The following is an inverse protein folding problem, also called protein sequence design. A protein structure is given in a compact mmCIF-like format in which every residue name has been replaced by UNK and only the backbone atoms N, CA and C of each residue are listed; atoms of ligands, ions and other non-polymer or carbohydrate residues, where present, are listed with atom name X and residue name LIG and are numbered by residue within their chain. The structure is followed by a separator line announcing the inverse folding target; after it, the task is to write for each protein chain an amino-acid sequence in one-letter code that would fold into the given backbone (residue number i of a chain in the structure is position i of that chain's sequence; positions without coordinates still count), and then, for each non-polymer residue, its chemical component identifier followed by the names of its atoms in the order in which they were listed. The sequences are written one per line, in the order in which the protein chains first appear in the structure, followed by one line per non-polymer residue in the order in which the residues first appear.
data_IF_660887919070
#
_entry.id   IF_660887919070
#
_cell.length_a   1.000
_cell.length_b   1.000
_cell.length_c   1.000
_cell.angle_alpha   90.00
_cell.angle_beta   90.00
_cell.angle_gamma   90.00
#
_symmetry.space_group_name_H-M   'P 1'
#
loop_
_entity.id
_entity.type
_entity.pdbx_description
1 polymer ?
#
# COMPACT_ATOMS: atom_id res chain seq x y z
N UNK A 1 18.56 25.52 10.82
CA UNK A 1 19.09 24.54 11.52
C UNK A 1 18.85 23.26 11.35
N UNK A 2 17.81 23.19 10.58
CA UNK A 2 17.43 21.59 9.74
C UNK A 2 18.21 21.29 8.54
N UNK A 3 19.34 21.96 8.06
CA UNK A 3 19.97 22.04 6.84
C UNK A 3 21.03 21.18 7.26
N UNK A 4 21.51 20.87 8.64
CA UNK A 4 23.10 20.41 9.10
C UNK A 4 22.80 19.03 9.28
N UNK A 5 21.41 18.22 9.34
CA UNK A 5 21.46 17.17 10.17
C UNK A 5 21.42 16.04 8.98
N UNK A 6 21.04 16.34 7.63
CA UNK A 6 21.01 15.53 6.48
C UNK A 6 22.55 15.27 5.98
N UNK A 7 23.51 16.35 6.51
CA UNK A 7 24.90 15.98 6.17
C UNK A 7 25.89 15.04 7.16
N UNK A 8 25.45 14.73 8.73
CA UNK A 8 26.10 13.92 9.74
C UNK A 8 25.46 12.75 9.52
N UNK A 9 24.03 12.42 8.96
CA UNK A 9 23.83 11.27 8.77
C UNK A 9 25.11 10.37 7.60
N UNK A 10 25.10 10.93 6.46
CA UNK A 10 25.95 10.42 5.05
C UNK A 10 27.11 10.07 5.77
N UNK A 11 27.89 10.92 7.09
CA UNK A 11 28.87 10.79 7.46
C UNK A 11 29.46 9.09 8.25
N UNK A 12 28.31 8.62 8.92
CA UNK A 12 28.33 7.50 9.78
C UNK A 12 27.96 6.40 9.00
N UNK A 13 27.80 6.78 7.74
CA UNK A 13 27.33 5.09 6.47
C UNK A 13 28.74 5.17 5.91
N UNK A 14 29.96 5.75 5.93
CA UNK A 14 31.31 5.88 4.95
C UNK A 14 32.29 4.93 5.64
N UNK A 15 32.13 4.68 6.99
CA UNK A 15 33.10 3.33 7.85
C UNK A 15 32.03 1.91 7.33
N UNK A 16 33.17 0.80 6.41
CA UNK A 16 32.86 -0.53 6.47
C UNK A 16 32.27 -0.87 7.94
N UNK A 17 31.11 -0.81 7.85
CA UNK A 17 30.72 -1.48 8.69
C UNK A 17 30.87 -2.85 8.65
N UNK A 18 31.34 -3.34 10.01
CA UNK A 18 31.43 -4.96 9.79
C UNK A 18 30.28 -5.63 9.50
N UNK A 19 29.79 -6.58 8.87
CA UNK A 19 28.51 -7.46 8.37
C UNK A 19 28.29 -7.42 10.33
N UNK A 20 27.26 -6.97 10.63
CA UNK A 20 26.56 -7.23 11.76
C UNK A 20 26.23 -8.71 11.97
N UNK A 21 26.93 -9.48 12.99
CA UNK A 21 27.16 -10.47 13.06
C UNK A 21 26.07 -11.46 13.67
N UNK A 22 25.96 -12.70 12.77
CA UNK A 22 25.04 -13.74 13.19
C UNK A 22 25.49 -13.50 15.17
N UNK A 23 24.10 -12.91 15.49
CA UNK A 23 24.10 -13.29 16.98
C UNK A 23 23.60 -14.79 17.57
N UNK A 24 23.77 -16.07 17.57
CA UNK A 24 24.01 -16.80 17.63
C UNK A 24 22.86 -16.99 17.32
N UNK A 25 22.55 -17.19 15.76
CA UNK A 25 21.75 -18.58 15.12
C UNK A 25 19.91 -17.23 15.03
N UNK A 26 20.32 -15.74 15.11
CA UNK A 26 19.56 -14.98 14.28
C UNK A 26 19.99 -14.40 13.21
N UNK A 27 19.10 -14.36 12.43
CA UNK A 27 18.89 -13.38 10.89
C UNK A 27 18.45 -11.89 11.33
N UNK A 28 19.44 -11.08 11.22
CA UNK A 28 18.91 -9.21 11.56
C UNK A 28 19.52 -9.06 10.10
N UNK A 29 18.15 -8.39 9.38
CA UNK A 29 18.32 -7.58 7.61
C UNK A 29 17.76 -6.49 7.99
N UNK A 30 17.89 -4.88 7.53
CA UNK A 30 17.10 -3.77 7.75
C UNK A 30 17.46 -3.29 6.07
N UNK A 31 16.73 -1.97 5.74
CA UNK A 31 16.74 -1.11 5.11
C UNK A 31 16.76 0.42 5.41
N UNK A 32 17.12 1.10 4.94
CA UNK A 32 16.35 3.03 5.28
C UNK A 32 16.67 3.51 4.20
N UNK A 33 15.38 4.16 3.65
CA UNK A 33 15.48 4.78 2.32
C UNK A 33 14.87 6.24 2.61
N UNK A 34 15.52 6.96 1.79
CA UNK A 34 15.11 8.65 1.81
C UNK A 34 14.95 9.06 0.05
N UNK A 35 13.92 10.01 0.41
CA UNK A 35 13.67 10.48 -1.20
C UNK A 35 12.95 11.58 -1.48
N UNK A 36 12.10 12.41 -2.52
CA UNK A 36 12.54 13.42 -2.89
C UNK A 36 10.74 13.60 -3.76
N UNK A 37 10.16 13.90 -3.53
CA UNK A 37 8.71 14.02 -4.10
C UNK A 37 8.89 15.63 -4.86
N UNK A 38 8.23 15.75 -6.29
CA UNK A 38 7.75 16.87 -7.09
C UNK A 38 6.73 16.48 -8.07
N UNK A 39 5.87 17.25 -7.70
CA UNK A 39 4.69 17.30 -8.74
C UNK A 39 4.63 19.00 -9.27
N UNK A 40 3.53 18.87 -10.53
CA UNK A 40 3.12 19.69 -10.76
C UNK A 40 1.77 19.92 -10.70
N UNK A 41 0.99 21.01 -10.58
CA UNK A 41 -0.06 20.97 -10.33
C UNK A 41 -1.08 20.80 -9.42
N UNK A 42 -1.00 19.14 -9.27
CA UNK A 42 -1.87 18.65 -8.15
C UNK A 42 -0.74 17.96 -6.97
N UNK A 43 -1.49 17.77 -5.66
CA UNK A 43 -0.42 17.22 -4.98
C UNK A 43 -0.78 15.86 -4.68
N UNK A 44 0.41 15.16 -3.98
CA UNK A 44 0.36 13.38 -4.22
C UNK A 44 1.19 12.64 -3.37
N UNK A 45 0.78 11.93 -2.44
CA UNK A 45 1.61 11.76 -1.04
C UNK A 45 2.13 12.87 -0.32
N UNK A 46 1.32 14.16 0.05
CA UNK A 46 1.60 14.96 0.97
C UNK A 46 2.05 16.52 0.01
N UNK A 47 2.93 17.23 0.47
CA UNK A 47 2.93 18.65 -0.41
C UNK A 47 3.57 18.90 -1.49
N UNK A 48 3.41 17.85 -2.19
CA UNK A 48 4.57 17.61 -3.05
C UNK A 48 4.82 18.58 -4.40
N UNK A 49 3.87 19.47 -4.98
CA UNK A 49 3.47 20.71 -5.37
C UNK A 49 4.64 21.74 -4.91
N UNK A 50 5.04 21.66 -3.61
CA UNK A 50 6.83 22.82 -3.13
C UNK A 50 7.94 21.60 -2.93
N UNK A 51 7.49 20.39 -3.14
CA UNK A 51 8.48 19.33 -3.22
C UNK A 51 8.72 19.01 -1.69
N UNK A 52 8.85 17.85 -1.38
CA UNK A 52 8.14 17.07 -0.50
C UNK A 52 9.76 16.11 -0.22
N UNK A 53 10.51 16.41 1.22
CA UNK A 53 11.76 15.33 1.20
C UNK A 53 11.07 14.33 2.55
N UNK A 54 9.86 14.62 3.21
CA UNK A 54 9.28 13.90 3.78
C UNK A 54 8.21 12.42 3.00
N UNK A 55 9.79 11.90 2.53
CA UNK A 55 9.42 10.27 1.34
C UNK A 55 10.81 9.20 2.48
N UNK A 56 10.67 8.68 3.39
CA UNK A 56 11.65 8.10 3.83
C UNK A 56 10.83 6.74 4.13
N UNK A 57 11.80 6.11 4.78
CA UNK A 57 11.25 4.07 4.97
C UNK A 57 12.36 3.85 5.84
N UNK A 58 12.23 2.87 6.98
CA UNK A 58 13.20 1.99 7.91
C UNK A 58 12.47 0.60 8.38
N UNK A 59 13.28 -0.12 7.73
CA UNK A 59 12.72 -1.17 8.65
C UNK A 59 13.86 -2.01 9.36
N UNK A 60 13.76 -2.92 9.96
CA UNK A 60 14.70 -3.56 10.89
C UNK A 60 13.66 -5.05 10.91
N UNK A 61 14.55 -6.22 10.67
CA UNK A 61 13.71 -7.43 10.32
C UNK A 61 14.64 -8.26 11.54
N UNK A 62 14.15 -9.18 12.14
CA UNK A 62 15.01 -10.34 13.14
C UNK A 62 14.32 -11.64 12.96
N UNK A 63 14.75 -12.40 12.78
CA UNK A 63 14.27 -13.78 12.30
C UNK A 63 15.56 -14.96 13.42
N UNK A 64 14.38 -15.81 13.52
CA UNK A 64 15.33 -17.22 13.87
C UNK A 64 14.73 -18.40 13.89
N UNK A 65 15.75 -19.54 13.18
CA UNK A 65 15.06 -20.82 13.43
C UNK A 65 15.40 -21.58 14.33
N UNK A 66 14.10 -21.57 15.37
CA UNK A 66 13.87 -22.34 16.38
C UNK A 66 14.64 -23.86 16.73
N UNK A 67 13.57 -24.64 15.34
CA UNK A 67 14.09 -25.84 15.46
C UNK A 67 13.37 -26.20 13.93
N UNK A 68 14.07 -27.00 13.18
CA UNK A 68 14.06 -27.46 11.94
C UNK A 68 12.21 -26.73 11.35
N UNK A 69 11.52 -26.86 11.94
CA UNK A 69 10.21 -26.63 11.92
C UNK A 69 9.44 -25.45 12.48
N UNK A 70 10.01 -24.78 13.00
CA UNK A 70 9.70 -23.61 13.96
C UNK A 70 10.48 -22.31 13.49
N UNK A 71 9.65 -21.83 13.40
CA UNK A 71 10.19 -20.18 12.41
C UNK A 71 9.65 -18.87 13.31
N UNK A 72 10.76 -18.51 14.68
CA UNK A 72 9.60 -16.89 14.60
C UNK A 72 10.80 -15.89 13.61
N UNK A 73 9.66 -14.66 13.67
CA UNK A 73 10.54 -13.52 13.23
C UNK A 73 9.35 -12.14 13.33
N UNK A 74 10.39 -11.07 13.33
CA UNK A 74 9.64 -9.58 13.80
C UNK A 74 10.36 -8.56 12.86
N UNK A 75 9.10 -7.59 12.46
CA UNK A 75 9.86 -6.28 11.67
C UNK A 75 9.60 -5.16 12.44
N UNK A 76 10.54 -4.41 12.65
CA UNK A 76 9.89 -2.65 12.99
C UNK A 76 10.03 -1.60 12.22
N UNK A 77 8.96 -1.10 11.79
CA UNK A 77 8.87 -0.51 10.91
C UNK A 77 8.66 1.14 10.84
N UNK A 78 8.86 1.93 10.26
CA UNK A 78 9.11 3.22 10.55
C UNK A 78 9.14 4.00 9.00
N UNK A 79 7.61 5.26 8.76
CA UNK A 79 8.35 5.83 7.82
C UNK A 79 7.51 7.30 7.82
N UNK A 80 7.28 7.93 6.90
CA UNK A 80 6.90 9.19 6.37
C UNK A 80 6.87 9.64 5.03
N UNK A 81 5.57 10.04 4.51
CA UNK A 81 4.90 10.13 3.53
C UNK A 81 4.37 11.56 3.64
N UNK A 82 5.16 12.36 4.07
CA UNK A 82 4.51 14.17 4.36
C UNK A 82 3.03 13.68 5.08
N UNK A 83 1.75 13.90 4.89
CA UNK A 83 0.86 13.71 5.58
C UNK A 83 0.38 12.41 6.60
N UNK A 84 1.37 11.67 6.40
CA UNK A 84 1.22 10.21 7.43
C UNK A 84 2.10 9.37 7.36
N UNK A 85 2.00 8.39 8.73
CA UNK A 85 3.38 8.06 9.03
C UNK A 85 3.98 8.46 9.99
N UNK A 86 4.11 9.54 9.50
CA UNK A 86 5.48 10.49 10.84
C UNK A 86 6.38 10.25 11.75
N UNK A 87 7.23 8.92 11.15
CA UNK A 87 8.59 7.92 11.39
C UNK A 87 8.09 7.64 12.47
N UNK A 88 7.01 7.17 13.23
CA UNK A 88 6.43 6.54 14.26
C UNK A 88 6.90 4.73 13.99
N UNK A 89 7.88 4.57 15.10
CA UNK A 89 8.48 3.54 14.96
C UNK A 89 7.12 2.74 15.62
N UNK A 90 6.89 1.75 14.68
CA UNK A 90 5.73 0.42 14.74
C UNK A 90 6.16 -1.37 14.53
N UNK A 91 5.47 -2.19 15.46
CA UNK A 91 5.65 -3.44 15.20
C UNK A 91 4.84 -3.91 13.67
N UNK A 92 5.53 -3.77 12.57
CA UNK A 92 4.62 -4.16 11.00
C UNK A 92 4.07 -5.57 11.00
N UNK A 93 4.90 -6.69 11.54
CA UNK A 93 4.92 -7.76 11.88
C UNK A 93 5.32 -8.49 12.88
N UNK A 94 4.93 -9.43 13.49
CA UNK A 94 5.70 -10.72 14.42
C UNK A 94 4.83 -11.88 14.09
N UNK A 95 5.34 -13.21 14.22
CA UNK A 95 4.91 -14.18 14.01
C UNK A 95 5.50 -15.36 14.39
N UNK A 96 5.04 -17.04 14.58
CA UNK A 96 5.58 -17.63 15.13
C UNK A 96 4.95 -18.78 13.17
N UNK A 97 5.97 -19.21 13.18
CA UNK A 97 5.63 -19.73 11.75
C UNK A 97 5.66 -21.78 12.46
N UNK A 98 4.88 -22.48 11.68
CA UNK A 98 5.29 -23.91 12.35
C UNK A 98 4.73 -24.46 11.24
N UNK A 99 5.99 -25.10 10.41
CA UNK A 99 5.78 -26.23 9.03
C UNK A 99 5.76 -27.46 9.45
N UNK A 100 4.35 -28.06 9.61
CA UNK A 100 4.62 -29.47 9.59
C UNK A 100 5.55 -30.38 8.76
N UNK A 101 4.99 -29.61 7.49
CA UNK A 101 5.37 -30.49 6.06
C UNK A 101 5.39 -29.15 4.90
N UNK A 102 5.73 -29.88 3.67
CA UNK A 102 5.69 -28.97 2.69
C UNK A 102 3.98 -28.42 2.18
N UNK A 103 3.29 -29.34 2.35
CA UNK A 103 2.04 -28.83 2.05
C UNK A 103 1.30 -28.08 3.31
N UNK A 104 1.36 -28.19 4.63
CA UNK A 104 1.23 -27.51 5.59
C UNK A 104 1.92 -27.31 6.72
N UNK A 105 1.72 -25.95 6.48
CA UNK A 105 1.84 -25.21 8.02
C UNK A 105 1.38 -23.86 8.08
N UNK A 106 1.53 -23.55 9.63
CA UNK A 106 0.35 -22.75 10.13
C UNK A 106 1.77 -21.43 10.88
N UNK A 107 0.89 -20.69 10.38
CA UNK A 107 1.56 -18.87 10.74
C UNK A 107 0.33 -17.84 11.99
N UNK A 108 1.38 -17.89 13.09
CA UNK A 108 0.43 -17.36 13.91
C UNK A 108 1.02 -15.86 14.52
N UNK A 109 -0.32 -15.02 14.75
CA UNK A 109 0.52 -13.36 15.02
C UNK A 109 0.32 -12.46 14.42
N UNK A 110 0.94 -11.72 14.16
CA UNK A 110 1.25 -10.01 13.27
C UNK A 110 1.70 -10.83 11.80
N UNK A 111 0.34 -11.33 10.84
CA UNK A 111 1.34 -12.09 9.85
C UNK A 111 1.16 -11.32 8.94
N UNK A 112 2.38 -11.19 7.90
CA UNK A 112 1.97 -10.53 6.96
C UNK A 112 0.65 -10.88 5.67
N UNK A 113 0.28 -10.26 5.33
CA UNK A 113 -1.21 -10.34 4.83
C UNK A 113 -1.00 -11.04 3.32
N UNK A 114 -0.85 -12.18 2.68
CA UNK A 114 -1.36 -12.81 1.36
C UNK A 114 -2.05 -12.43 0.29
N UNK A 115 -2.02 -11.14 -0.11
CA UNK A 115 -2.77 -10.60 -0.99
C UNK A 115 -1.97 -10.06 -2.36
N UNK A 116 -2.38 -10.20 -3.38
CA UNK A 116 -1.36 -9.81 -5.18
C UNK A 116 -0.46 -10.55 -5.01
N UNK A 117 0.38 -9.95 -5.82
CA UNK A 117 1.89 -10.64 -5.96
C UNK A 117 2.85 -9.76 -4.74
N UNK A 118 2.78 -8.79 -4.28
CA UNK A 118 3.59 -7.89 -3.78
C UNK A 118 3.02 -7.44 -2.42
N UNK A 119 1.90 -7.63 -1.70
CA UNK A 119 1.99 -7.16 -0.81
C UNK A 119 2.67 -7.26 0.36
N UNK A 120 2.97 -8.91 1.07
CA UNK A 120 4.21 -9.25 1.99
C UNK A 120 5.56 -8.51 1.82
N UNK A 121 5.97 -8.26 0.62
CA UNK A 121 7.01 -7.18 0.53
C UNK A 121 7.24 -5.93 -0.33
N UNK A 122 6.26 -5.44 -0.59
CA UNK A 122 6.30 -4.02 -0.71
C UNK A 122 6.98 -2.82 0.03
N UNK A 123 7.67 -3.25 1.32
CA UNK A 123 8.52 -2.48 1.75
C UNK A 123 9.94 -2.49 1.77
N UNK A 124 9.89 -3.80 0.98
CA UNK A 124 11.55 -3.84 0.26
C UNK A 124 11.89 -3.33 -0.88
N UNK A 125 12.01 -1.88 -0.81
CA UNK A 125 12.66 -1.14 -2.07
C UNK A 125 13.71 -2.11 -3.09
N UNK A 126 14.82 -2.89 -2.49
CA UNK A 126 15.30 -3.25 -3.49
C UNK A 126 15.04 -4.48 -4.23
N UNK A 127 13.55 -4.61 -3.68
CA UNK A 127 13.37 -5.89 -5.09
C UNK A 127 12.58 -5.42 -5.89
N UNK A 128 12.42 -3.76 -6.07
CA UNK A 128 11.55 -3.67 -7.32
C UNK A 128 12.76 -2.22 -8.16
N UNK A 129 12.23 -2.19 -8.91
CA UNK A 129 12.77 -0.99 -9.93
C UNK A 129 11.72 0.02 -9.80
N UNK A 130 10.85 0.24 -9.86
CA UNK A 130 9.56 1.61 -9.71
C UNK A 130 10.36 1.46 -8.19
N UNK A 131 9.94 3.35 -7.81
CA UNK A 131 10.10 4.26 -6.70
C UNK A 131 8.83 4.00 -6.31
N UNK A 132 7.96 3.47 -6.75
CA UNK A 132 6.37 3.73 -6.22
C UNK A 132 5.64 2.51 -6.68
N UNK A 133 5.09 1.15 -5.65
CA UNK A 133 4.65 -0.10 -7.16
C UNK A 133 3.42 0.80 -7.51
N UNK A 134 2.47 0.28 -8.38
CA UNK A 134 1.42 0.91 -9.03
C UNK A 134 0.22 0.81 -7.90
N UNK A 135 -0.10 2.47 -7.48
CA UNK A 135 -1.14 3.01 -6.85
C UNK A 135 -2.75 1.77 -7.00
N UNK A 136 -3.01 1.80 -8.20
CA UNK A 136 -3.63 0.74 -8.36
C UNK A 136 -4.64 -0.06 -8.15
N UNK A 137 -3.67 -1.16 -7.17
CA UNK A 137 -3.19 -2.23 -6.47
C UNK A 137 -2.80 -1.88 -4.96
N UNK A 138 -1.20 -1.10 -4.78
CA UNK A 138 -0.84 -1.20 -3.54
C UNK A 138 -0.50 0.06 -3.28
N UNK A 139 -1.80 0.62 -2.92
CA UNK A 139 -1.91 1.99 -2.99
C UNK A 139 -1.62 2.31 -1.24
N UNK A 140 -0.44 3.21 -1.47
CA UNK A 140 0.23 3.78 -0.16
C UNK A 140 -0.96 4.32 1.47
N UNK A 141 -1.98 4.65 0.96
CA UNK A 141 -2.83 5.13 2.20
C UNK A 141 -3.15 4.09 2.82
N UNK A 142 -3.30 2.23 2.06
CA UNK A 142 -4.30 1.52 2.28
C UNK A 142 -2.84 0.83 3.38
N UNK A 143 -1.71 1.33 3.21
CA UNK A 143 -0.45 -0.19 3.28
C UNK A 143 -0.59 -0.64 4.84
N UNK A 144 -0.91 0.63 5.55
CA UNK A 144 -0.74 0.33 6.77
C UNK A 144 -1.78 -0.96 7.23
N UNK A 145 -2.96 -0.63 7.05
CA UNK A 145 -4.21 -1.68 7.52
C UNK A 145 -4.00 -2.63 6.90
N UNK A 146 -3.23 -2.78 5.57
CA UNK A 146 -3.69 -4.38 4.65
C UNK A 146 -1.66 -4.88 4.86
N UNK A 147 -0.92 -4.08 5.48
CA UNK A 147 0.23 -5.40 4.97
C UNK A 147 0.19 -6.61 6.25
N UNK A 148 -0.40 -6.24 7.34
CA UNK A 148 -0.19 -7.52 7.96
C UNK A 148 -1.68 -7.52 8.33
N UNK A 149 -2.06 -8.99 9.13
CA UNK A 149 -3.17 -9.18 9.91
C UNK A 149 -2.83 -10.24 10.99
N UNK A 150 -3.39 -9.29 12.31
CA UNK A 150 -3.38 -10.26 13.21
C UNK A 150 -4.25 -11.00 13.56
N UNK A 151 -3.70 -12.89 13.46
CA UNK A 151 -4.36 -13.79 13.39
C UNK A 151 -3.28 -15.14 13.22
N UNK A 152 -4.51 -16.25 12.29
CA UNK A 152 -3.67 -16.94 11.75
C UNK A 152 -3.98 -17.62 10.44
N UNK A 153 -2.76 -18.24 9.75
CA UNK A 153 -2.48 -18.43 8.25
C UNK A 153 -2.58 -19.61 8.32
N UNK A 154 -3.19 -20.72 7.18
CA UNK A 154 -2.59 -21.49 6.85
C UNK A 154 -2.12 -21.79 5.76
N UNK A 155 -1.26 -22.26 5.00
CA UNK A 155 -0.72 -22.46 3.91
C UNK A 155 0.01 -23.91 3.52
N UNK A 156 0.58 -24.07 2.28
CA UNK A 156 1.57 -24.93 2.08
C UNK A 156 1.61 -24.91 0.54
N UNK A 157 2.62 -25.84 -0.18
CA UNK A 157 2.83 -26.02 -1.73
C UNK A 157 2.47 -27.45 -2.09
N UNK A 158 2.05 -27.39 -2.83
CA UNK A 158 1.24 -28.75 -3.38
C UNK A 158 1.93 -28.98 -4.72
N UNK A 159 2.41 -29.73 -5.24
CA UNK A 159 3.16 -30.26 -6.52
C UNK A 159 1.98 -30.85 -7.25
N UNK A 160 1.88 -30.12 -8.47
CA UNK A 160 0.62 -31.36 -9.58
C UNK A 160 1.42 -31.63 -10.28
N UNK A 161 2.43 -32.51 -10.21
CA UNK A 161 2.98 -33.10 -11.26
C UNK A 161 3.55 -32.39 -12.80
N UNK A 162 3.38 -32.14 -13.59
CA UNK A 162 3.98 -32.27 -15.21
C UNK A 162 2.78 -30.55 -15.19
N UNK A 163 2.16 -30.25 -14.06
CA UNK A 163 1.66 -28.70 -14.12
C UNK A 163 2.09 -27.72 -13.73
N UNK A 164 3.75 -27.90 -12.61
CA UNK A 164 4.25 -26.90 -11.75
C UNK A 164 3.61 -27.85 -10.50
N UNK A 165 3.57 -26.17 -9.63
CA UNK A 165 2.97 -26.48 -8.08
C UNK A 165 2.51 -25.01 -7.93
N UNK A 166 1.54 -25.39 -7.06
CA UNK A 166 0.81 -24.66 -6.19
C UNK A 166 0.90 -24.13 -4.90
N UNK A 167 0.52 -23.07 -4.67
CA UNK A 167 1.16 -22.62 -3.36
C UNK A 167 -0.58 -21.84 -3.14
N UNK A 168 -0.51 -22.86 -1.46
CA UNK A 168 -2.01 -21.54 -0.96
C UNK A 168 -1.44 -21.00 -0.17
N UNK A 169 -2.44 -19.53 0.28
CA UNK A 169 -2.29 -19.22 1.59
C UNK A 169 -3.77 -19.29 1.86
N UNK A 170 -4.43 -19.61 3.10
CA UNK A 170 -6.25 -18.86 3.92
C UNK A 170 -5.32 -18.69 5.45
N UNK A 171 -6.06 -17.13 5.39
CA UNK A 171 -5.57 -16.33 6.85
C UNK A 171 -7.07 -15.99 6.99
N UNK A 172 -7.38 -15.92 8.96
CA UNK A 172 -7.78 -15.22 9.29
C UNK A 172 -7.58 -14.09 10.37
N UNK A 173 -8.06 -13.16 10.87
CA UNK A 173 -8.20 -12.46 11.89
C UNK A 173 -8.19 -11.09 11.90
N UNK A 174 -7.85 -9.89 12.30
CA UNK A 174 -8.38 -8.41 12.42
C UNK A 174 -7.02 -7.93 12.00
N UNK A 175 -7.58 -6.37 11.62
CA UNK A 175 -6.59 -5.80 11.09
C UNK A 175 -6.18 -3.91 12.30
N UNK A 176 -5.30 -3.78 11.82
CA UNK A 176 -5.47 -2.66 12.87
C UNK A 176 -5.38 -1.48 12.08
N UNK A 177 -5.80 -0.70 12.60
CA UNK A 177 -5.99 1.02 11.79
C UNK A 177 -5.55 1.86 12.42
N UNK A 178 -4.45 2.24 11.94
CA UNK A 178 -3.37 3.50 12.78
C UNK A 178 -4.13 4.67 12.50
N UNK A 179 -4.16 5.09 14.12
CA UNK A 179 -4.56 6.74 13.74
C UNK A 179 -3.98 7.98 13.15
N UNK A 180 -2.92 7.42 13.00
CA UNK A 180 -1.95 8.79 12.03
C UNK A 180 -1.70 8.07 10.60
N UNK A 181 -2.39 6.67 10.06
CA UNK A 181 -2.32 6.40 9.38
C UNK A 181 -2.81 6.69 7.80
N UNK A 182 -2.57 6.32 6.68
CA UNK A 182 -3.24 6.62 5.50
C UNK A 182 -5.07 6.43 5.30
N UNK A 183 -5.38 5.48 6.17
CA UNK A 183 -6.64 5.03 5.73
C UNK A 183 -7.66 6.02 6.83
N UNK A 184 -7.43 6.47 8.28
CA UNK A 184 -7.88 7.81 9.03
C UNK A 184 -7.71 9.28 7.72
N UNK A 185 -6.66 9.08 6.70
CA UNK A 185 -6.46 10.25 6.53
C UNK A 185 -7.64 10.38 4.98
N UNK A 186 -7.33 9.46 4.53
CA UNK A 186 -8.25 9.25 3.48
C UNK A 186 -9.78 9.60 3.75
N UNK A 187 -10.11 8.90 4.71
CA UNK A 187 -11.80 8.69 5.00
C UNK A 187 -12.73 9.86 6.07
N UNK A 188 -11.03 10.90 6.96
CA UNK A 188 -11.71 12.09 7.41
C UNK A 188 -11.73 13.34 6.73
N UNK A 189 -12.77 13.80 7.02
CA UNK A 189 -12.97 15.25 6.30
C UNK A 189 -12.86 16.66 7.42
N UNK A 190 -13.34 17.92 6.85
CA UNK A 190 -13.45 18.73 8.01
C UNK A 190 -14.50 18.79 8.66
N UNK A 191 -15.71 17.90 8.42
CA UNK A 191 -16.96 17.70 9.45
C UNK A 191 -16.71 16.31 9.59
N UNK A 192 -16.46 15.59 9.53
CA UNK A 192 -16.62 14.24 10.01
C UNK A 192 -15.05 13.55 10.22
N UNK A 193 -14.88 13.80 11.23
CA UNK A 193 -13.98 12.84 12.32
C UNK A 193 -13.69 11.28 12.87
N UNK A 194 -13.00 10.54 12.25
CA UNK A 194 -13.05 9.08 12.53
C UNK A 194 -11.87 8.79 12.85
N UNK A 195 -12.02 8.00 14.82
CA UNK A 195 -10.78 8.00 15.65
C UNK A 195 -10.59 5.91 15.19
N UNK A 196 -11.37 5.70 15.47
CA UNK A 196 -11.33 3.74 15.81
C UNK A 196 -12.13 3.27 14.95
N UNK A 197 -11.28 2.09 14.26
CA UNK A 197 -12.09 1.14 13.46
C UNK A 197 -11.67 -0.25 14.11
N UNK A 198 -12.76 -1.01 14.02
CA UNK A 198 -13.19 -2.30 14.32
C UNK A 198 -13.01 -3.22 13.34
N UNK A 199 -12.85 -4.34 12.79
CA UNK A 199 -12.74 -4.87 11.79
C UNK A 199 -13.46 -6.53 12.63
N UNK A 200 -14.54 -6.75 11.57
CA UNK A 200 -14.99 -8.52 12.13
C UNK A 200 -15.63 -8.98 10.80
N UNK A 201 -15.57 -9.93 10.93
CA UNK A 201 -15.02 -11.46 9.97
C UNK A 201 -14.38 -11.86 8.75
N UNK A 202 -12.80 -11.07 9.23
CA UNK A 202 -11.66 -10.82 8.60
C UNK A 202 -11.44 -12.41 8.21
N UNK A 203 -11.60 -12.53 6.84
CA UNK A 203 -10.63 -13.90 6.17
C UNK A 203 -10.58 -13.48 4.90
N UNK A 204 -9.58 -13.70 4.01
CA UNK A 204 -8.79 -13.85 3.07
C UNK A 204 -7.92 -15.17 2.38
N UNK A 205 -8.01 -15.48 1.14
CA UNK A 205 -6.93 -16.16 0.60
C UNK A 205 -6.48 -15.81 -0.82
N UNK A 206 -4.95 -16.64 -0.72
CA UNK A 206 -4.44 -16.43 -2.13
C UNK A 206 -4.12 -18.13 -2.64
N UNK A 207 -4.02 -17.68 -4.01
CA UNK A 207 -3.26 -19.24 -4.73
C UNK A 207 -2.22 -18.52 -5.64
N UNK A 208 -0.93 -18.94 -5.38
CA UNK A 208 -0.25 -18.81 -6.96
C UNK A 208 0.42 -20.37 -7.35
N UNK A 209 -0.09 -20.11 -8.79
CA UNK A 209 0.14 -21.27 -9.87
C UNK A 209 2.03 -21.05 -10.29
N UNK A 210 2.74 -21.71 -10.17
CA UNK A 210 4.09 -21.87 -10.40
C UNK A 210 3.99 -22.86 -11.80
N UNK A 211 3.14 -22.25 -13.01
CA UNK A 211 3.41 -22.85 -14.00
C UNK A 211 4.82 -23.60 -14.36
N UNK A 212 4.02 -24.61 -15.57
CA UNK A 212 5.03 -25.40 -16.18
C UNK A 212 6.14 -24.53 -17.02
N UNK A 213 5.74 -23.35 -17.45
CA UNK A 213 6.71 -22.59 -18.51
C UNK A 213 7.19 -21.83 -17.39
N UNK A 214 8.80 -22.13 -17.36
CA UNK A 214 9.53 -21.59 -16.61
C UNK A 214 9.74 -19.96 -16.48
N UNK A 215 9.33 -19.09 -15.30
CA UNK A 215 8.94 -17.96 -14.74
C UNK A 215 7.71 -17.28 -14.84
N UNK A 216 6.68 -18.05 -15.22
CA UNK A 216 5.24 -17.75 -15.30
C UNK A 216 4.59 -18.11 -13.96
N UNK A 217 4.56 -17.24 -13.75
CA UNK A 217 2.91 -17.52 -11.71
C UNK A 217 2.15 -16.83 -12.52
N UNK A 218 0.44 -17.52 -12.15
CA UNK A 218 -0.28 -17.01 -12.35
C UNK A 218 -0.64 -16.75 -10.94
N UNK A 219 -1.84 -15.41 -9.92
CA UNK A 219 -2.44 -15.97 -8.62
C UNK A 219 -3.82 -15.23 -9.18
N UNK A 220 -4.42 -15.24 -7.72
CA UNK A 220 -5.85 -14.86 -7.31
C UNK A 220 -5.64 -15.14 -5.96
N UNK A 221 -6.54 -13.66 -5.71
CA UNK A 221 -6.40 -13.46 -3.62
C UNK A 221 -7.24 -12.93 -3.98
N UNK A 222 -8.01 -13.00 -2.65
CA UNK A 222 -9.12 -12.43 -2.47
C UNK A 222 -9.27 -12.20 -0.18
N UNK A 223 -10.04 -10.94 -0.46
CA UNK A 223 -10.16 -10.89 0.91
C UNK A 223 -11.74 -10.39 1.34
N UNK A 224 -11.96 -10.81 2.26
CA UNK A 224 -13.77 -10.35 2.21
C UNK A 224 -13.73 -9.88 4.21
N UNK A 225 -14.67 -8.75 4.67
CA UNK A 225 -14.41 -8.54 5.65
C UNK A 225 -15.84 -7.23 6.30
N UNK A 226 -15.96 -7.53 7.84
CA UNK A 226 -16.81 -6.57 7.75
C UNK A 226 -16.13 -5.26 8.68
N UNK A 227 -16.30 -3.71 8.29
CA UNK A 227 -15.45 -2.73 9.05
C UNK A 227 -16.37 -1.70 9.74
N UNK A 228 -16.19 -0.97 10.52
CA UNK A 228 -17.24 0.21 11.41
C UNK A 228 -15.83 0.88 11.80
N UNK A 229 -16.11 2.63 11.79
CA UNK A 229 -15.13 3.45 12.11
C UNK A 229 -16.45 4.08 13.03
N UNK A 230 -16.22 4.83 14.24
CA UNK A 230 -16.74 5.81 15.00
C UNK A 230 -16.01 6.93 15.12
N UNK A 231 -16.83 7.97 15.22
CA UNK A 231 -16.48 9.26 15.23
C UNK A 231 -17.09 10.40 15.68
N UNK A 232 -17.46 11.57 14.89
CA UNK A 232 -17.90 13.08 15.20
C UNK A 232 -18.02 13.34 14.00
N UNK A 233 -19.60 13.66 13.25
CA UNK A 233 -19.65 14.26 12.14
C UNK A 233 -20.37 16.15 12.70
N UNK A 234 -19.71 17.19 11.74
CA UNK A 234 -20.51 18.44 11.97
C UNK A 234 -21.98 18.63 11.68
N UNK A 235 -22.80 19.38 12.31
CA UNK A 235 -24.14 19.38 11.89
C UNK A 235 -23.94 20.45 11.10
N UNK A 236 -24.65 20.31 10.04
CA UNK A 236 -25.25 21.30 9.13
C UNK A 236 -26.13 22.64 9.66
N UNK A 237 -25.96 24.03 9.19
CA UNK A 237 -26.79 24.72 9.67
C UNK A 237 -28.36 24.24 9.28
N UNK A 238 -29.21 24.59 10.54
CA UNK A 238 -28.73 25.68 11.37
C UNK A 238 -28.32 25.69 12.55
N UNK A 239 -27.52 24.41 13.03
CA UNK A 239 -27.01 24.27 14.23
C UNK A 239 -26.00 25.60 14.30
N UNK A 240 -25.94 25.70 15.82
CA UNK A 240 -24.82 26.28 16.11
C UNK A 240 -23.13 25.80 15.16
N UNK A 241 -22.51 26.34 14.90
CA UNK A 241 -21.15 26.09 14.33
C UNK A 241 -20.20 25.55 15.69
N UNK A 242 -19.91 24.23 15.42
CA UNK A 242 -18.88 23.51 16.24
C UNK A 242 -20.13 22.66 16.46
N UNK A 243 -21.29 22.29 16.65
CA UNK A 243 -22.11 21.25 17.09
C UNK A 243 -21.88 20.20 16.42
N UNK A 244 -21.64 18.73 16.82
CA UNK A 244 -21.16 17.58 16.44
C UNK A 244 -22.30 16.71 16.88
N UNK A 245 -22.70 15.53 16.31
CA UNK A 245 -23.13 14.17 16.59
C UNK A 245 -22.21 13.17 16.81
N UNK A 246 -22.14 12.28 17.15
CA UNK A 246 -21.85 10.60 17.12
C UNK A 246 -21.99 10.09 15.54
N UNK A 247 -20.98 10.25 15.36
CA UNK A 247 -21.67 9.32 13.55
C UNK A 247 -20.78 7.78 13.53
N UNK A 248 -21.14 7.01 12.71
CA UNK A 248 -20.59 5.52 12.69
C UNK A 248 -20.32 5.30 11.07
N UNK A 249 -19.05 4.84 10.70
CA UNK A 249 -19.48 4.60 8.93
C UNK A 249 -18.88 3.12 9.06
N UNK A 250 -19.98 2.17 8.74
CA UNK A 250 -20.32 0.52 8.72
C UNK A 250 -19.68 0.61 6.98
N UNK A 251 -18.83 -0.25 7.29
CA UNK A 251 -18.79 -1.27 5.44
C UNK A 251 -19.00 -2.46 5.99
N UNK A 252 -20.35 -2.88 5.80
CA UNK A 252 -21.29 -3.89 6.16
C UNK A 252 -20.82 -5.22 5.02
N UNK A 253 -20.22 -4.59 4.02
CA UNK A 253 -20.19 -5.38 2.91
C UNK A 253 -18.96 -5.57 2.17
N UNK A 254 -16.82 -5.66 2.47
CA UNK A 254 -16.26 -5.48 1.80
C UNK A 254 -15.55 -6.42 1.31
N UNK A 255 -15.59 -6.65 -0.42
CA UNK A 255 -15.08 -7.84 -0.42
C UNK A 255 -13.60 -6.98 -1.84
N UNK A 256 -12.42 -7.83 -1.66
CA UNK A 256 -11.47 -7.29 -2.79
C UNK A 256 -10.74 -8.51 -3.30
N UNK A 257 -10.84 -8.80 -4.54
CA UNK A 257 -10.27 -9.16 -5.52
C UNK A 257 -9.05 -9.20 -5.97
N UNK A 258 -7.93 -9.88 -6.49
CA UNK A 258 -6.78 -9.58 -7.37
C UNK A 258 -6.72 -10.42 -8.05
N UNK A 259 -6.33 -10.60 -9.42
CA UNK A 259 -6.34 -11.59 -10.51
C UNK A 259 -4.88 -10.92 -11.14
N UNK A 260 -3.13 -11.53 -10.67
CA UNK A 260 -2.02 -11.62 -11.08
C UNK A 260 -1.65 -13.00 -12.16
N UNK A 261 -0.55 -11.77 -12.83
CA UNK A 261 0.38 -12.38 -13.47
C UNK A 261 1.55 -12.12 -13.39
N UNK A 262 2.82 -12.87 -13.34
CA UNK A 262 3.93 -12.31 -13.64
C UNK A 262 5.39 -13.42 -14.28
N UNK A 263 5.94 -12.45 -15.28
CA UNK A 263 6.78 -13.48 -16.50
C UNK A 263 8.32 -12.89 -16.15
N UNK A 264 8.78 -14.23 -15.52
CA UNK A 264 10.33 -13.34 -15.76
C UNK A 264 10.69 -14.08 -17.06
N UNK A 265 11.31 -13.59 -17.94
CA UNK A 265 11.99 -13.53 -18.83
C UNK A 265 13.73 -13.39 -19.04
N UNK A 266 14.59 -14.05 -19.24
CA UNK A 266 15.82 -13.56 -18.82
C UNK A 266 15.97 -12.52 -18.42
N UNK A 267 16.73 -10.70 -18.67
CA UNK A 267 16.49 -9.99 -18.20
C UNK A 267 15.67 -9.18 -17.89
N UNK A 268 14.04 -9.44 -18.03
CA UNK A 268 13.03 -9.00 -18.24
C UNK A 268 12.10 -9.53 -17.01
N UNK A 269 11.38 -8.87 -16.69
CA UNK A 269 10.11 -9.16 -16.17
C UNK A 269 9.14 -8.52 -16.44
N UNK A 270 7.71 -9.11 -16.45
CA UNK A 270 6.52 -8.71 -16.39
C UNK A 270 5.47 -9.15 -15.75
N UNK A 271 4.91 -7.84 -15.07
CA UNK A 271 3.66 -8.18 -14.13
C UNK A 271 2.49 -7.30 -14.35
N UNK A 272 1.28 -7.99 -14.34
CA UNK A 272 -0.01 -7.39 -14.08
C UNK A 272 -0.95 -7.68 -13.17
N UNK A 273 -1.66 -7.02 -12.54
CA UNK A 273 -2.39 -7.38 -11.93
C UNK A 273 -4.12 -6.46 -12.22
N UNK A 274 -5.07 -6.81 -11.87
CA UNK A 274 -6.06 -6.35 -11.88
C UNK A 274 -7.03 -6.54 -10.62
N UNK A 275 -7.48 -5.74 -10.01
CA UNK A 275 -8.47 -5.33 -8.94
C UNK A 275 -9.49 -5.42 -8.44
N UNK A 276 -10.74 -5.73 -8.15
CA UNK A 276 -12.03 -4.99 -7.67
C UNK A 276 -12.24 -5.12 -5.97
N UNK A 277 -12.45 -3.66 -5.75
CA UNK A 277 -13.23 -3.81 -4.76
C UNK A 277 -14.60 -3.33 -4.44
N UNK A 278 -15.62 -4.51 -4.22
CA UNK A 278 -16.86 -4.17 -3.67
C UNK A 278 -17.11 -3.87 -2.17
N UNK A 279 -18.09 -2.21 -2.17
CA UNK A 279 -17.83 -1.74 -0.94
C UNK A 279 -19.23 -1.63 -0.95
N UNK A 280 -20.00 -1.68 0.38
CA UNK A 280 -21.52 -1.06 0.49
C UNK A 280 -21.32 -0.58 1.73
N UNK A 281 -21.27 1.19 1.85
CA UNK A 281 -20.69 1.71 2.94
C UNK A 281 -22.28 2.57 3.77
N UNK A 282 -22.42 2.50 4.76
CA UNK A 282 -23.81 3.28 5.57
C UNK A 282 -23.21 4.55 6.57
N UNK A 283 -23.19 5.59 6.70
CA UNK A 283 -23.17 6.04 7.59
C UNK A 283 -24.51 6.65 8.16
N UNK A 284 -24.60 6.54 9.75
CA UNK A 284 -25.73 6.46 11.02
C UNK A 284 -25.17 6.58 11.96
N UNK A 285 -26.23 7.55 12.67
CA UNK A 285 -25.80 7.44 14.13
C UNK A 285 -26.00 6.27 15.19
N UNK A 286 -25.54 6.86 16.22
CA UNK A 286 -25.84 5.40 17.33
C UNK A 286 -27.15 4.84 17.10
N UNK A 287 -27.74 5.90 17.45
CA UNK A 287 -29.30 5.55 17.27
C UNK A 287 -30.35 4.63 16.46
N UNK A 288 -29.22 4.74 14.99
CA UNK A 288 -29.15 3.86 13.78
C UNK A 288 -30.15 5.08 12.96
N UNK A 289 -29.90 6.39 12.91
CA UNK A 289 -30.61 7.26 12.35
C UNK A 289 -29.38 7.56 10.72
N UNK A 290 -30.28 6.94 9.91
CA UNK A 290 -29.06 7.03 8.35
C UNK A 290 -28.91 8.27 8.28
N UNK A 291 -27.68 8.81 7.79
CA UNK A 291 -26.73 10.08 7.11
C UNK A 291 -26.78 9.65 5.86
N UNK A 292 -26.01 8.33 5.60
CA UNK A 292 -25.77 8.19 4.04
C UNK A 292 -25.95 6.88 3.79
N UNK A 293 -26.24 6.01 2.84
CA UNK A 293 -26.32 4.91 2.38
C UNK A 293 -25.20 5.07 0.76
N UNK A 294 -24.12 3.93 0.03
CA UNK A 294 -23.72 4.13 -0.75
C UNK A 294 -23.24 3.00 -1.50
N UNK A 295 -23.18 2.04 -2.45
CA UNK A 295 -22.38 0.96 -2.96
C UNK A 295 -21.65 1.61 -3.96
N UNK A 296 -20.46 0.98 -4.03
CA UNK A 296 -19.51 1.41 -4.96
C UNK A 296 -18.72 0.06 -4.88
N UNK A 297 -18.19 0.09 -6.64
CA UNK A 297 -17.22 -0.82 -6.89
C UNK A 297 -16.36 0.21 -7.79
N UNK A 298 -14.81 -0.78 -7.09
CA UNK A 298 -13.63 0.13 -7.49
C UNK A 298 -12.63 -0.81 -8.24
N UNK A 299 -12.62 -0.44 -9.46
CA UNK A 299 -11.67 -1.24 -10.54
C UNK A 299 -10.75 -0.71 -10.33
N UNK A 300 -8.94 -1.45 -10.06
CA UNK A 300 -7.67 -1.12 -10.53
C UNK A 300 -7.20 -2.09 -11.18
N UNK A 301 -5.93 -1.40 -12.46
CA UNK A 301 -5.28 -2.22 -13.11
C UNK A 301 -4.18 -1.89 -13.37
N UNK A 302 -3.20 -2.80 -13.77
CA UNK A 302 -1.50 -2.40 -14.51
C UNK A 302 -1.27 -3.26 -14.96
N UNK A 303 -0.23 -2.51 -16.08
CA UNK A 303 1.03 -3.56 -16.59
C UNK A 303 2.41 -2.88 -16.02
N UNK A 304 3.49 -3.45 -16.28
CA UNK A 304 4.72 -3.24 -15.75
C UNK A 304 5.44 -4.00 -16.41
N UNK A 305 6.58 -3.48 -16.88
CA UNK A 305 7.83 -4.20 -17.33
C UNK A 305 8.88 -3.85 -16.91
N UNK A 306 9.93 -4.94 -16.31
CA UNK A 306 10.90 -4.14 -15.81
C UNK A 306 12.32 -4.85 -16.75
N UNK A 307 13.23 -4.48 -17.19
CA UNK A 307 15.01 -4.64 -17.92
C UNK A 307 15.83 -4.56 -16.97
N UNK A 308 16.70 -5.45 -16.92
CA UNK A 308 17.81 -5.57 -16.44
C UNK A 308 19.22 -4.94 -17.58
N UNK A 309 19.57 -3.70 -17.63
CA UNK A 309 20.20 -3.53 -18.65
C UNK A 309 21.71 -4.23 -18.79
N UNK A 310 22.32 -3.88 -16.99
CA UNK A 310 23.46 -4.67 -16.66
C UNK A 310 23.54 -4.79 -15.11
N UNK A 311 24.66 -4.98 -14.89
CA UNK A 311 24.84 -5.30 -13.33
C UNK A 311 24.58 -4.01 -12.21
N UNK A 312 24.73 -2.66 -13.12
CA UNK A 312 24.36 -1.64 -12.55
C UNK A 312 23.17 -0.63 -12.49
N UNK A 313 22.58 -1.33 -14.00
CA UNK A 313 21.58 -0.25 -14.80
C UNK A 313 20.30 -1.21 -14.27
N UNK A 314 19.18 -1.04 -14.16
CA UNK A 314 18.08 -1.42 -14.47
C UNK A 314 17.03 -0.07 -14.79
N UNK A 315 16.53 -0.63 -15.90
CA UNK A 315 15.38 0.29 -15.99
C UNK A 315 13.69 -0.36 -16.09
N UNK A 316 12.45 0.58 -15.95
CA UNK A 316 11.16 0.19 -15.46
C UNK A 316 10.08 0.99 -16.17
N UNK A 317 8.76 0.87 -16.49
CA UNK A 317 7.89 1.27 -16.74
C UNK A 317 6.28 0.74 -16.46
N UNK A 318 5.69 1.11 -15.89
CA UNK A 318 4.64 0.75 -15.66
C UNK A 318 3.04 1.83 -16.54
N UNK A 319 2.15 1.29 -16.58
CA UNK A 319 0.78 1.83 -16.43
C UNK A 319 -0.34 1.43 -15.95
N UNK A 320 -0.39 2.29 -15.26
CA UNK A 320 -1.53 2.02 -14.02
C UNK A 320 -3.18 2.60 -14.45
N UNK A 321 -3.98 2.30 -13.88
CA UNK A 321 -5.45 2.99 -13.93
C UNK A 321 -6.20 2.47 -12.58
N UNK A 322 -6.77 3.31 -12.10
CA UNK A 322 -7.83 3.16 -10.91
C UNK A 322 -9.29 4.01 -11.28
N UNK A 323 -10.35 3.52 -11.19
CA UNK A 323 -11.71 4.16 -11.25
C UNK A 323 -12.29 4.53 -9.93
N UNK A 324 -12.51 5.35 -9.67
CA UNK A 324 -13.33 5.27 -8.21
C UNK A 324 -14.89 4.60 -8.13
N UNK A 325 -15.51 4.33 -9.07
CA UNK A 325 -16.16 3.87 -9.63
C UNK A 325 -16.76 2.89 -11.22
N UNK A 326 -16.80 1.80 -11.01
CA UNK A 326 -16.28 0.95 -12.42
C UNK A 326 -17.66 1.15 -13.23
N UNK A 327 -18.77 1.50 -12.83
CA UNK A 327 -20.22 2.04 -13.18
C UNK A 327 -19.65 3.43 -13.84
N UNK A 328 -19.02 4.48 -13.09
CA UNK A 328 -18.92 5.88 -13.76
C UNK A 328 -17.17 6.07 -14.03
N UNK A 329 -17.07 5.20 -15.09
CA UNK A 329 -15.28 5.04 -15.39
C UNK A 329 -15.15 6.79 -16.28
N UNK A 330 -16.40 7.24 -16.53
CA UNK A 330 -16.28 7.93 -17.86
C UNK A 330 -16.57 9.39 -16.80
N UNK A 331 -17.48 9.36 -15.48
CA UNK A 331 -17.28 10.81 -14.76
C UNK A 331 -18.51 11.61 -15.21
N UNK A 332 -19.23 10.62 -15.82
CA UNK A 332 -20.79 11.59 -15.96
C UNK A 332 -21.69 11.99 -14.97
N UNK A 333 -21.35 11.80 -13.76
CA UNK A 333 -22.24 12.14 -12.63
C UNK A 333 -21.39 13.56 -11.93
N UNK A 334 -19.97 13.66 -12.44
CA UNK A 334 -19.70 14.94 -12.06
C UNK A 334 -19.83 16.09 -12.63
N UNK A 335 -19.69 17.59 -12.12
CA UNK A 335 -19.89 18.41 -12.77
C UNK A 335 -19.25 18.68 -14.03
N UNK A 336 -19.99 19.42 -14.81
CA UNK A 336 -18.99 19.75 -16.30
C UNK A 336 -17.86 20.10 -16.01
N UNK A 337 -16.87 19.65 -16.88
CA UNK A 337 -15.33 19.92 -16.63
C UNK A 337 -14.74 19.25 -15.47
N UNK A 338 -15.62 18.45 -14.62
CA UNK A 338 -14.91 17.57 -13.54
C UNK A 338 -15.01 16.09 -13.66
N UNK A 339 -14.96 15.58 -14.52
CA UNK A 339 -15.33 14.03 -15.31
C UNK A 339 -13.78 13.58 -14.99
N UNK A 340 -12.45 14.22 -14.81
CA UNK A 340 -11.49 13.02 -14.89
C UNK A 340 -11.89 13.27 -12.82
N UNK A 341 -12.38 13.66 -11.78
CA UNK A 341 -12.36 12.92 -10.27
C UNK A 341 -13.11 11.68 -10.89
N UNK A 342 -12.98 11.01 -11.54
CA UNK A 342 -13.56 9.66 -11.86
C UNK A 342 -12.07 8.41 -11.67
N UNK A 343 -11.01 9.38 -12.07
CA UNK A 343 -9.92 8.23 -12.41
C UNK A 343 -9.00 9.01 -11.91
N UNK A 344 -7.68 7.92 -11.78
CA UNK A 344 -6.44 8.19 -11.47
C UNK A 344 -5.83 7.10 -12.27
N UNK A 345 -5.15 7.86 -13.46
CA UNK A 345 -4.09 6.91 -14.65
C UNK A 345 -3.03 7.52 -14.27
N UNK A 346 -1.95 6.54 -14.17
CA UNK A 346 -0.51 7.04 -14.06
C UNK A 346 0.70 6.18 -14.68
N UNK A 347 1.50 6.66 -16.55
CA UNK A 347 2.50 6.15 -16.92
C UNK A 347 2.96 7.07 -16.30
N UNK A 348 4.43 5.43 -15.94
CA UNK A 348 6.03 6.16 -14.77
C UNK A 348 7.02 5.16 -15.80
N UNK A 349 8.29 5.90 -15.82
CA UNK A 349 9.34 5.57 -15.85
C UNK A 349 10.54 5.69 -14.70
N UNK A 350 11.26 4.74 -14.91
CA UNK A 350 11.91 4.90 -13.95
C UNK A 350 13.78 3.94 -13.73
N UNK A 351 14.48 4.54 -13.64
CA UNK A 351 15.85 4.44 -13.76
C UNK A 351 16.33 4.11 -12.36
N UNK A 352 16.62 2.57 -12.37
CA UNK A 352 17.43 2.39 -10.97
C UNK A 352 19.09 2.13 -11.35
N UNK A 353 19.68 2.56 -10.43
CA UNK A 353 21.53 2.32 -10.25
C UNK A 353 21.37 1.23 -9.12
N UNK A 354 21.77 0.71 -8.77
CA UNK A 354 22.62 -0.40 -8.29
C UNK A 354 24.06 0.34 -8.09
N UNK A 355 24.34 1.54 -6.75
CA UNK A 355 25.76 1.54 -7.04
C UNK A 355 26.77 0.25 -6.14
N UNK A 356 26.43 -0.54 -5.20
CA UNK A 356 26.66 -1.43 -4.41
C UNK A 356 25.57 -2.47 -4.80
N UNK A 357 25.60 -3.59 -3.66
CA UNK A 357 24.59 -4.93 -4.00
C UNK A 357 23.80 -4.32 -2.68
N UNK A 358 24.50 -3.35 -1.77
CA UNK A 358 23.13 -3.07 -0.71
C UNK A 358 22.84 -1.34 -1.23
N UNK A 359 23.37 -0.82 -2.19
CA UNK A 359 22.61 0.49 -2.10
C UNK A 359 22.41 0.59 -3.50
N UNK A 360 21.46 1.19 -3.66
CA UNK A 360 20.78 1.65 -5.17
C UNK A 360 19.92 3.46 -4.77
N UNK A 361 20.27 4.25 -6.09
CA UNK A 361 19.43 5.53 -6.09
C UNK A 361 18.55 4.73 -7.84
N UNK A 362 16.87 5.71 -7.59
CA UNK A 362 16.41 5.80 -8.64
C UNK A 362 15.59 7.07 -8.73
N UNK A 363 15.36 6.94 -10.13
CA UNK A 363 14.53 8.19 -10.63
C UNK A 363 13.62 7.69 -11.23
N UNK A 364 12.37 8.48 -10.80
CA UNK A 364 10.77 8.25 -11.44
C UNK A 364 10.14 9.00 -12.35
N UNK A 365 9.51 9.14 -13.39
CA UNK A 365 8.97 10.22 -13.97
C UNK A 365 7.61 9.79 -13.85
N UNK A 366 6.66 10.39 -13.46
CA UNK A 366 5.40 9.88 -13.50
C UNK A 366 4.43 11.25 -14.70
N UNK A 367 3.69 10.25 -15.74
CA UNK A 367 2.84 11.14 -16.41
C UNK A 367 1.31 10.93 -15.80
N UNK A 368 0.82 11.97 -15.28
CA UNK A 368 -0.72 11.47 -14.65
C UNK A 368 -1.74 12.09 -14.79
N UNK A 369 -3.16 11.40 -15.55
CA UNK A 369 -4.51 11.69 -15.64
C UNK A 369 -5.36 11.37 -14.91
N UNK A 370 -6.12 12.50 -14.19
CA UNK A 370 -6.89 12.46 -13.69
C UNK A 370 -6.40 12.61 -12.08
N UNK A 371 -7.56 12.55 -10.67
CA UNK A 371 -7.12 13.55 -10.16
C UNK A 371 -7.72 12.64 -8.75
N UNK A 372 -8.27 11.76 -8.81
CA UNK A 372 -9.08 10.45 -7.85
C UNK A 372 -7.94 9.86 -6.68
N UNK A 373 -6.44 9.55 -6.86
CA UNK A 373 -5.74 9.27 -5.97
C UNK A 373 -4.58 11.00 -5.44
N UNK A 374 -5.19 11.98 -6.19
CA UNK A 374 -4.22 12.93 -5.84
C UNK A 374 -4.84 13.67 -4.37
N UNK A 375 -3.99 14.34 -3.37
CA UNK A 375 -4.36 15.20 -2.54
C UNK A 375 -5.08 16.63 -2.50
N UNK A 376 -5.36 17.01 -1.71
CA UNK A 376 -6.55 18.49 -2.14
C UNK A 376 -5.37 19.53 -0.82
N UNK A 377 -5.25 20.49 -1.50
CA UNK A 377 -4.51 21.29 -0.94
C UNK A 377 -5.28 21.77 0.28
N UNK A 378 -6.57 21.59 0.61
CA UNK A 378 -6.59 21.77 2.02
C UNK A 378 -7.74 20.02 2.25
N UNK A 379 -8.27 19.76 3.53
CA UNK A 379 -8.75 19.10 3.97
C UNK A 379 -10.08 19.17 3.03
N UNK A 380 -10.80 17.84 2.51
CA UNK A 380 -12.13 17.93 1.69
C UNK A 380 -13.24 18.17 2.76
N UNK A 381 -14.39 18.97 2.20
CA UNK A 381 -15.29 18.86 3.25
C UNK A 381 -16.32 17.64 2.79
N UNK A 382 -17.30 16.96 3.75
CA UNK A 382 -18.04 15.92 4.27
C UNK A 382 -18.54 15.75 2.78
N UNK A 383 -18.83 16.99 2.54
CA UNK A 383 -20.19 17.15 0.70
C UNK A 383 -19.19 17.11 -0.16
N UNK A 384 -17.66 17.36 -0.24
CA UNK A 384 -16.67 17.20 -1.20
C UNK A 384 -16.11 15.75 -1.58
N UNK A 385 -15.78 15.32 0.18
CA UNK A 385 -15.60 13.56 -0.30
C UNK A 385 -16.51 12.90 -0.37
N UNK A 386 -17.25 12.78 0.12
CA UNK A 386 -18.42 11.77 0.64
C UNK A 386 -19.39 11.91 -0.54
N UNK A 387 -19.53 13.00 -0.96
CA UNK A 387 -21.47 13.23 -2.14
C UNK A 387 -20.82 13.26 -3.47
N UNK A 388 -19.69 14.38 -3.66
CA UNK A 388 -18.85 14.58 -5.14
C UNK A 388 -17.78 13.90 -5.36
N UNK A 389 -17.25 13.10 -4.39
CA UNK A 389 -15.32 12.76 -4.65
C UNK A 389 -15.09 13.76 -5.04
N UNK A 390 -15.11 15.32 -4.78
CA UNK A 390 -14.48 16.01 -5.53
C UNK A 390 -12.81 16.91 -4.07
N UNK A 391 -12.06 16.57 -4.52
CA UNK A 391 -10.89 16.93 -3.60
C UNK A 391 -10.72 18.38 -3.91
N UNK A 392 -11.21 19.31 -3.18
CA UNK A 392 -10.85 20.95 -2.99
C UNK A 392 -9.35 20.85 -3.66
N UNK A 393 -9.42 21.79 -4.35
CA UNK A 393 -7.86 22.02 -5.09
C UNK A 393 -7.19 21.67 -6.27
N UNK A 394 -7.76 20.11 -6.45
CA UNK A 394 -7.32 19.35 -6.92
C UNK A 394 -8.13 19.50 -8.62
N UNK A 395 -7.75 20.60 -10.04
CA UNK A 395 -8.15 20.89 -10.64
C UNK A 395 -7.26 20.57 -12.32
N UNK A 396 -6.47 19.94 -12.14
CA UNK A 396 -5.33 20.08 -13.42
C UNK A 396 -5.61 18.14 -13.25
N UNK A 397 -6.40 18.27 -14.83
CA UNK A 397 -6.58 16.49 -15.35
C UNK A 397 -5.17 16.09 -15.64
N UNK A 398 -4.43 16.60 -16.67
CA UNK A 398 -3.11 15.86 -16.83
C UNK A 398 -2.05 16.71 -16.05
N UNK A 399 -1.16 16.10 -15.59
CA UNK A 399 -0.52 16.67 -14.18
C UNK A 399 1.18 16.02 -14.41
N UNK A 400 2.01 16.31 -13.61
CA UNK A 400 3.36 15.12 -13.69
C UNK A 400 4.32 14.97 -12.05
N UNK A 401 4.97 13.89 -11.59
CA UNK A 401 5.28 13.93 -10.45
C UNK A 401 6.92 13.61 -10.94
N UNK A 402 7.82 14.11 -10.19
CA UNK A 402 9.08 13.64 -10.30
C UNK A 402 9.32 13.05 -8.80
N UNK A 403 10.09 11.39 -9.02
CA UNK A 403 10.31 10.82 -7.52
C UNK A 403 12.23 10.41 -7.70
N UNK A 404 12.31 11.02 -6.43
CA UNK A 404 14.07 10.53 -6.51
C UNK A 404 13.99 9.80 -5.18
N UNK A 405 14.41 8.67 -4.97
CA UNK A 405 15.07 7.80 -3.64
C UNK A 405 16.25 6.96 -3.66
N UNK A 406 16.47 6.89 -2.44
CA UNK A 406 18.09 5.79 -2.21
C UNK A 406 17.46 5.31 -1.16
N UNK A 407 18.51 3.81 -1.40
CA UNK A 407 17.99 2.89 -0.45
C UNK A 407 19.19 1.97 -0.03
N UNK A 408 19.41 1.75 1.13
CA UNK A 408 20.10 0.93 1.65
C UNK A 408 19.40 -0.26 2.48
N UNK A 409 20.70 -1.04 2.30
CA UNK A 409 20.10 -2.56 2.93
C UNK A 409 21.30 -3.06 3.63
N UNK A 410 21.19 -3.87 4.46
CA UNK A 410 21.77 -4.60 5.53
C UNK A 410 21.65 -6.09 5.86
#
# INVERSE_FOLDING_TARGET
MKKIFIFLIAAIFFSPFPSFGEVEGFEIHGFASSGYLKSKYNNYLGKSKVGLFEFNEFGLNINKDVTDNIRIGMQLYSFDMGNFGNNNVKLDWAFLDYQWKEYLGLKVGKIKTPLGLYNEVQDYDMLWVPVLLPQSVYTKYLRETMISTQGASLYGNLPISFLGHLRYDIYTGAQEVDPDGGMLKYVNTTEVTFGEAVFDDYIGSRLKWYTPLRGLVLAGSAVNFEMYFTGTAALPPPAPAGTTIDAIMDFTDFSWVIGSLEYTFKDFIFSAEYSRMDMDITVKTPEGIFLQDMSRVRDGYYAQMSYRVNTWLETGTYYSVMYQDKDNKKGTNYPAGSEHYAWHKDLAFTLRFNITDFWNVKFEQHFMNGVFLAEPDNPPTAYDAVINGVPPGCTEKIWTMFALKTTFSF
#
